data_IF_867928282473
#
_entry.id   IF_867928282473
#
_cell.length_a   1.000
_cell.length_b   1.000
_cell.length_c   1.000
_cell.angle_alpha   90.00
_cell.angle_beta   90.00
_cell.angle_gamma   90.00
#
_symmetry.space_group_name_H-M   'P 1'
#
loop_
_entity.id
_entity.type
_entity.pdbx_description
1 polymer ?
#
# COMPACT_ATOMS: atom_id res chain seq x y z
N UNK A 1 -11.15 3.32 -3.03
CA UNK A 1 -9.58 3.39 -3.45
C UNK A 1 -9.11 1.98 -2.56
N UNK A 2 -10.01 1.79 -0.54
CA UNK A 2 -8.88 0.95 0.17
C UNK A 2 -9.94 -0.37 -0.24
N UNK A 3 -11.36 -0.73 -0.27
CA UNK A 3 -12.42 -1.59 -0.83
C UNK A 3 -11.65 -2.07 -1.93
N UNK A 4 -11.32 -1.13 -2.76
CA UNK A 4 -10.82 -2.17 -4.39
C UNK A 4 -9.36 -3.00 -4.13
N UNK A 5 -8.71 -1.95 -3.05
CA UNK A 5 -7.58 -3.15 -3.17
C UNK A 5 -7.78 -4.32 -2.62
N UNK A 6 -8.37 -4.28 -1.25
CA UNK A 6 -9.07 -5.43 -0.70
C UNK A 6 -9.59 -6.54 -1.67
N UNK A 7 -10.68 -6.23 -2.01
CA UNK A 7 -11.21 -7.45 -3.06
C UNK A 7 -10.59 -7.83 -3.89
N UNK A 8 -9.23 -6.77 -4.58
CA UNK A 8 -8.74 -7.73 -5.66
C UNK A 8 -7.61 -8.28 -4.54
N UNK A 9 -7.15 -8.61 -3.72
CA UNK A 9 -6.26 -8.85 -2.79
C UNK A 9 -6.96 -10.05 -2.52
N UNK A 10 -8.32 -10.37 -2.16
CA UNK A 10 -9.35 -11.50 -2.06
C UNK A 10 -8.68 -12.24 -3.11
N UNK A 11 -8.89 -11.86 -4.28
CA UNK A 11 -9.39 -12.23 -5.45
C UNK A 11 -8.00 -13.11 -5.89
N UNK A 12 -6.66 -12.18 -5.82
CA UNK A 12 -5.43 -13.10 -5.85
C UNK A 12 -5.49 -14.24 -4.80
N UNK A 13 -6.03 -14.54 -3.64
CA UNK A 13 -5.55 -15.02 -2.35
C UNK A 13 -6.65 -16.04 -1.86
N UNK A 14 -6.73 -17.14 -2.13
CA UNK A 14 -8.03 -18.36 -1.64
C UNK A 14 -7.78 -18.06 0.15
N UNK A 15 -8.36 -17.49 0.87
CA UNK A 15 -8.45 -17.67 2.65
C UNK A 15 -9.56 -18.52 3.13
N UNK A 16 -9.12 -19.76 3.82
CA UNK A 16 -10.49 -20.46 4.35
C UNK A 16 -10.37 -19.44 5.25
N UNK A 17 -10.00 -18.57 6.38
CA UNK A 17 -10.13 -17.75 7.40
C UNK A 17 -9.56 -16.24 7.50
N UNK A 18 -10.53 -14.96 7.50
CA UNK A 18 -9.84 -14.21 7.36
C UNK A 18 -10.26 -13.00 8.61
N UNK A 19 -9.64 -12.46 8.89
CA UNK A 19 -9.54 -11.41 10.05
C UNK A 19 -8.95 -10.56 10.01
N UNK A 20 -9.71 -8.95 10.45
CA UNK A 20 -9.02 -7.87 10.28
C UNK A 20 -7.55 -8.02 11.89
N UNK A 21 -6.19 -7.49 11.32
CA UNK A 21 -5.34 -7.23 12.45
C UNK A 21 -5.43 -5.89 13.01
N UNK A 22 -5.79 -6.08 14.11
CA UNK A 22 -6.00 -5.04 15.00
C UNK A 22 -4.47 -4.32 15.65
N UNK A 23 -3.97 -3.88 14.49
CA UNK A 23 -2.67 -3.03 14.19
C UNK A 23 -2.40 -1.95 14.89
N UNK A 24 -3.16 -1.13 15.63
CA UNK A 24 -3.87 0.42 16.11
C UNK A 24 -3.68 -0.24 17.90
N UNK A 25 -4.33 -1.02 17.95
CA UNK A 25 -5.36 -1.41 19.47
C UNK A 25 -5.42 -2.65 19.92
N UNK A 26 -4.38 -3.34 19.26
CA UNK A 26 -4.31 -5.04 20.22
C UNK A 26 -3.98 -5.51 21.14
N UNK A 27 -4.69 -6.08 21.97
CA UNK A 27 -4.52 -6.74 23.50
C UNK A 27 -3.39 -7.57 23.07
N UNK A 28 -2.52 -8.10 24.19
CA UNK A 28 -1.83 -8.83 23.93
C UNK A 28 -2.22 -10.24 23.50
N UNK A 29 -3.50 -10.88 24.28
CA UNK A 29 -4.40 -11.80 23.99
C UNK A 29 -4.39 -11.87 22.16
N UNK A 30 -5.21 -10.84 21.64
CA UNK A 30 -5.49 -11.25 19.97
C UNK A 30 -4.30 -11.27 19.54
N UNK A 31 -3.06 -10.52 20.28
CA UNK A 31 -1.59 -10.74 19.16
C UNK A 31 -1.12 -12.89 19.78
N UNK A 32 -1.45 -13.17 20.85
CA UNK A 32 -1.14 -14.59 20.82
C UNK A 32 -2.18 -15.58 20.30
N UNK A 33 -3.55 -15.25 20.14
CA UNK A 33 -4.51 -15.73 19.35
C UNK A 33 -4.16 -15.63 18.04
N UNK A 34 -3.61 -14.32 17.27
CA UNK A 34 -3.27 -14.49 15.69
C UNK A 34 -1.81 -15.61 15.88
N UNK A 35 -1.36 -15.53 16.20
CA UNK A 35 -0.32 -16.81 16.45
C UNK A 35 -0.78 -18.15 16.07
N UNK A 36 -1.91 -18.59 17.14
CA UNK A 36 -2.19 -19.44 17.10
C UNK A 36 -3.08 -19.70 16.29
N UNK A 37 -3.50 -18.98 15.25
CA UNK A 37 -5.18 -19.57 14.61
C UNK A 37 -4.71 -19.01 12.71
N UNK A 38 -3.63 -18.38 12.68
CA UNK A 38 -3.08 -17.63 11.58
C UNK A 38 -1.99 -18.21 11.11
N UNK A 39 -1.98 -18.86 9.89
CA UNK A 39 -0.43 -18.99 9.13
C UNK A 39 0.38 -17.63 8.80
N UNK A 40 -0.41 -16.76 8.28
CA UNK A 40 0.10 -15.41 8.44
C UNK A 40 -0.43 -13.75 8.26
N UNK A 41 0.16 -13.13 8.29
CA UNK A 41 -0.50 -11.84 8.34
C UNK A 41 -0.40 -11.29 6.98
N UNK A 42 -1.42 -10.36 6.79
CA UNK A 42 -1.75 -10.29 5.25
C UNK A 42 -1.84 -8.44 5.49
N UNK A 43 -0.59 -7.22 4.86
CA UNK A 43 -0.62 -5.87 5.24
C UNK A 43 -0.81 -5.91 3.71
N UNK A 44 -2.60 -5.78 3.35
CA UNK A 44 -2.65 -4.97 2.21
C UNK A 44 -2.18 -3.73 1.67
N UNK A 45 -2.04 -3.54 0.53
CA UNK A 45 -1.72 -2.05 -0.33
C UNK A 45 -2.28 -1.19 0.12
N UNK A 46 -1.77 0.41 0.44
CA UNK A 46 -2.69 1.78 -0.22
C UNK A 46 -1.67 2.43 -0.16
N UNK A 47 -1.49 4.05 0.07
CA UNK A 47 -0.76 4.73 0.52
C UNK A 47 -0.37 5.20 1.60
N UNK A 48 0.19 4.20 2.28
CA UNK A 48 0.80 4.32 3.37
C UNK A 48 1.88 5.22 4.38
N UNK A 49 3.00 5.21 3.11
CA UNK A 49 3.78 5.80 3.30
C UNK A 49 4.03 7.50 2.76
N UNK A 50 3.49 7.57 3.92
CA UNK A 50 3.29 9.62 3.99
C UNK A 50 4.37 9.99 5.29
N UNK A 51 4.33 11.31 5.21
CA UNK A 51 4.94 12.38 6.42
C UNK A 51 4.50 11.84 8.00
N UNK A 52 2.46 11.48 7.97
CA UNK A 52 1.84 11.82 8.94
C UNK A 52 1.30 10.19 9.18
N UNK A 53 1.97 8.65 9.46
CA UNK A 53 1.41 7.47 9.50
C UNK A 53 1.21 7.15 10.90
N UNK A 54 -0.08 6.90 11.09
CA UNK A 54 -0.69 7.00 12.52
C UNK A 54 -0.70 5.55 13.19
N UNK A 55 0.65 4.92 13.17
CA UNK A 55 0.85 3.42 13.47
C UNK A 55 1.57 3.17 14.45
N UNK A 56 1.44 3.81 15.56
CA UNK A 56 2.38 4.13 16.65
C UNK A 56 2.59 2.67 17.49
N UNK A 57 1.36 1.58 17.51
CA UNK A 57 1.66 0.55 18.29
C UNK A 57 2.54 -0.84 17.04
N UNK A 58 2.41 -0.23 15.65
CA UNK A 58 2.47 -1.39 14.53
C UNK A 58 3.88 -1.44 15.22
N UNK A 59 5.02 -1.01 15.70
CA UNK A 59 6.42 -2.18 15.82
C UNK A 59 6.06 -2.84 16.87
N UNK A 60 5.36 -2.88 18.16
CA UNK A 60 5.26 -3.92 19.05
C UNK A 60 4.59 -4.72 18.64
N UNK A 61 3.28 -4.57 18.04
CA UNK A 61 2.35 -6.22 17.23
C UNK A 61 3.44 -6.55 15.79
N UNK A 62 4.35 -5.84 15.57
CA UNK A 62 5.36 -6.64 14.21
C UNK A 62 5.55 -7.67 15.13
N UNK A 63 7.07 -6.63 16.05
CA UNK A 63 7.92 -7.49 16.88
C UNK A 63 7.20 -8.88 17.26
N UNK A 64 6.40 -9.00 18.11
CA UNK A 64 5.16 -10.29 18.73
C UNK A 64 4.67 -11.24 17.89
N UNK A 65 3.94 -10.72 16.49
CA UNK A 65 3.74 -11.51 15.73
C UNK A 65 4.87 -12.71 15.10
N UNK A 66 4.57 -14.09 15.14
CA UNK A 66 5.63 -15.08 15.17
C UNK A 66 5.13 -15.55 13.73
N UNK A 67 3.65 -15.51 12.73
CA UNK A 67 3.67 -15.68 11.86
C UNK A 67 4.57 -15.10 10.98
N UNK A 68 4.76 -14.88 9.85
CA UNK A 68 5.56 -14.11 8.63
C UNK A 68 4.28 -12.75 7.88
N UNK A 69 5.15 -11.91 7.29
CA UNK A 69 3.75 -10.70 7.21
C UNK A 69 4.11 -10.88 5.87
N UNK A 70 3.21 -10.77 5.28
CA UNK A 70 3.06 -10.53 3.85
C UNK A 70 2.53 -9.03 3.38
N UNK A 71 3.47 -8.06 2.92
CA UNK A 71 3.23 -6.53 2.56
C UNK A 71 3.12 -6.54 0.84
N UNK A 72 1.74 -6.05 0.42
CA UNK A 72 1.07 -6.18 -0.59
C UNK A 72 0.67 -4.90 -1.43
N UNK A 73 1.65 -4.03 -2.56
CA UNK A 73 0.88 -2.98 -3.29
C UNK A 73 1.27 -2.29 -2.59
N UNK A 74 2.16 -1.56 -1.17
CA UNK A 74 2.22 -0.78 -1.06
C UNK A 74 2.66 0.46 -1.82
N UNK A 75 2.62 1.86 -1.24
CA UNK A 75 2.47 3.37 -2.21
C UNK A 75 2.96 3.94 -1.25
N UNK A 76 3.60 4.65 -1.90
CA UNK A 76 4.23 6.40 -0.90
C UNK A 76 3.41 7.41 -1.71
N UNK A 77 3.06 8.84 -0.66
CA UNK A 77 2.57 9.56 -1.39
C UNK A 77 2.99 11.08 -0.86
N UNK A 78 3.88 11.76 -1.78
CA UNK A 78 4.19 13.09 -1.57
C UNK A 78 2.99 13.92 -1.49
N UNK A 79 2.77 15.07 -1.02
CA UNK A 79 2.02 16.61 -0.68
C UNK A 79 2.39 17.38 -2.09
N UNK A 80 3.64 17.37 -2.50
CA UNK A 80 3.83 17.89 -3.81
C UNK A 80 5.38 17.04 -4.67
N UNK A 81 5.52 17.95 -5.80
CA UNK A 81 6.81 17.23 -6.41
C UNK A 81 8.02 17.80 -5.28
N UNK A 82 8.55 16.74 -4.65
CA UNK A 82 10.24 16.95 -3.80
C UNK A 82 10.11 15.66 -2.98
N UNK A 83 10.81 15.83 -2.04
CA UNK A 83 11.30 14.67 -1.38
C UNK A 83 10.05 14.49 -0.17
N UNK A 84 9.90 13.18 -0.22
CA UNK A 84 8.94 12.88 1.01
C UNK A 84 9.27 12.66 2.11
N UNK A 85 9.26 13.45 3.05
CA UNK A 85 9.86 13.66 4.71
C UNK A 85 8.95 12.87 5.53
N UNK A 86 9.39 11.84 6.66
CA UNK A 86 8.89 10.74 6.81
C UNK A 86 9.15 11.17 8.81
N UNK A 87 8.06 11.13 8.89
CA UNK A 87 8.41 11.21 10.53
C UNK A 87 9.31 9.95 11.02
N UNK A 88 9.69 10.06 12.47
CA UNK A 88 10.70 8.84 13.02
C UNK A 88 10.20 7.66 13.79
N UNK A 89 8.70 7.65 13.82
CA UNK A 89 7.59 6.90 14.11
C UNK A 89 7.23 6.19 12.59
N UNK A 90 7.19 7.13 11.61
CA UNK A 90 6.98 6.74 10.39
C UNK A 90 7.96 5.25 9.68
N UNK A 91 9.56 5.81 10.18
CA UNK A 91 10.31 4.78 9.79
C UNK A 91 10.29 3.88 10.33
N UNK A 92 10.14 3.82 11.89
CA UNK A 92 10.19 2.63 12.29
C UNK A 92 8.88 1.51 12.46
N UNK A 93 8.19 2.36 11.38
CA UNK A 93 7.09 1.69 11.21
C UNK A 93 7.49 0.82 9.88
N UNK A 94 7.61 0.89 9.38
CA UNK A 94 8.20 0.93 7.98
C UNK A 94 9.16 -0.05 7.81
N UNK A 95 10.51 -0.11 8.92
CA UNK A 95 11.35 -0.51 9.06
C UNK A 95 10.77 -2.51 10.29
N UNK A 96 9.64 -2.07 11.16
CA UNK A 96 9.11 -3.07 11.56
C UNK A 96 8.86 -4.04 10.25
N UNK A 97 7.75 -3.41 9.73
CA UNK A 97 6.98 -4.06 8.20
C UNK A 97 8.46 -4.93 7.29
N UNK A 98 9.37 -4.25 7.06
CA UNK A 98 10.45 -4.66 6.37
C UNK A 98 11.19 -5.84 7.47
N UNK A 99 11.48 -5.54 8.29
CA UNK A 99 12.05 -7.03 9.48
C UNK A 99 11.15 -8.36 9.13
N UNK A 100 9.87 -7.73 8.78
CA UNK A 100 8.89 -9.30 9.37
C UNK A 100 8.16 -9.76 8.09
N UNK A 101 8.82 -8.95 6.64
CA UNK A 101 8.02 -9.49 5.41
C UNK A 101 9.63 -9.95 4.51
N UNK A 102 9.34 -11.03 3.78
CA UNK A 102 10.41 -11.90 3.39
C UNK A 102 10.74 -10.40 2.03
N UNK A 103 9.31 -10.09 1.72
CA UNK A 103 9.67 -8.94 0.28
C UNK A 103 8.58 -7.91 0.49
N UNK A 104 8.50 -6.99 0.74
CA UNK A 104 7.59 -5.46 0.30
C UNK A 104 7.27 -5.50 -1.29
N UNK A 105 5.99 -5.93 -1.43
CA UNK A 105 5.21 -5.41 -2.60
C UNK A 105 4.81 -3.75 -2.12
N UNK A 106 5.33 -3.08 -3.48
CA UNK A 106 5.45 -1.92 -3.98
C UNK A 106 4.41 -1.27 -5.18
N UNK A 107 4.08 -0.47 -5.15
CA UNK A 107 3.30 0.10 -6.37
C UNK A 107 3.86 0.41 -7.59
N UNK A 108 5.04 0.92 -6.88
CA UNK A 108 6.28 1.49 -8.41
C UNK A 108 7.77 1.96 -7.51
N UNK A 109 8.30 2.36 -8.46
CA UNK A 109 9.86 2.94 -8.37
C UNK A 109 9.48 3.86 -7.34
N UNK A 110 9.27 5.24 -7.22
CA UNK A 110 9.22 6.12 -6.22
C UNK A 110 8.88 5.60 -4.72
N UNK A 111 7.89 4.68 -4.42
CA UNK A 111 8.34 3.84 -3.34
C UNK A 111 9.21 3.10 -3.22
N UNK A 112 9.32 2.50 -4.30
CA UNK A 112 10.51 1.67 -3.77
C UNK A 112 11.87 3.04 -3.02
N UNK A 113 12.25 3.36 -4.00
CA UNK A 113 13.10 4.65 -4.00
C UNK A 113 13.40 5.52 -2.38
N UNK A 114 11.72 5.62 -1.78
CA UNK A 114 11.49 6.18 -0.65
C UNK A 114 11.65 5.29 0.29
N UNK A 115 11.93 3.91 0.36
CA UNK A 115 11.95 2.85 1.17
C UNK A 115 13.82 2.67 1.10
N UNK A 116 13.99 2.88 0.30
CA UNK A 116 15.50 2.51 0.11
C UNK A 116 16.67 3.48 0.43
N UNK A 117 15.91 4.75 0.35
CA UNK A 117 16.63 5.87 0.95
C UNK A 117 16.36 5.57 2.65
N UNK A 118 15.48 5.05 3.18
CA UNK A 118 15.56 4.44 4.58
C UNK A 118 16.48 3.05 4.90
N UNK A 119 17.06 2.81 3.65
CA UNK A 119 18.03 1.38 4.02
C UNK A 119 16.95 -0.31 4.01
N UNK A 120 15.95 -0.16 3.73
CA UNK A 120 14.89 -1.09 3.57
C UNK A 120 14.89 -1.53 2.15
N UNK A 121 15.83 -2.45 1.67
CA UNK A 121 16.07 -3.04 0.32
C UNK A 121 15.38 -4.20 -0.35
N UNK A 122 14.37 -4.91 0.66
CA UNK A 122 13.74 -6.42 0.60
C UNK A 122 12.24 -5.99 0.02
N UNK A 123 12.39 -4.90 -1.30
CA UNK A 123 11.31 -4.32 -1.85
C UNK A 123 11.27 -4.58 -3.22
N UNK A 124 9.92 -5.08 -3.91
CA UNK A 124 9.81 -5.77 -4.94
C UNK A 124 8.44 -4.76 -5.58
N UNK A 125 8.57 -4.35 -7.34
CA UNK A 125 7.40 -3.55 -7.74
C UNK A 125 6.62 -4.57 -8.44
N UNK A 126 5.61 -4.40 -7.86
CA UNK A 126 4.27 -5.32 -8.09
C UNK A 126 2.99 -5.05 -8.81
N UNK A 127 3.07 -3.01 -9.09
CA UNK A 127 1.99 -2.81 -9.26
C UNK A 127 0.76 -2.18 -8.11
N UNK A 128 -0.37 -1.73 -8.59
CA UNK A 128 -1.60 -1.52 -8.09
C UNK A 128 -1.94 -3.42 -7.84
N UNK A 129 -2.75 -3.36 -6.89
CA UNK A 129 -3.34 -4.57 -6.52
C UNK A 129 -4.62 -5.16 -7.60
N UNK A 130 -5.09 -3.87 -7.55
CA UNK A 130 -6.62 -3.56 -8.78
C UNK A 130 -6.40 -3.58 -9.49
N UNK A 131 -5.45 -3.91 -10.32
CA UNK A 131 -5.23 -4.72 -11.60
C UNK A 131 -5.75 -5.79 -11.84
N UNK A 132 -5.40 -6.67 -10.70
CA UNK A 132 -5.39 -7.91 -10.41
C UNK A 132 -6.83 -7.80 -10.23
N UNK A 133 -8.18 -7.09 -10.27
CA UNK A 133 -8.96 -7.63 -9.87
C UNK A 133 -9.93 -8.66 -10.58
N UNK A 134 -9.77 -8.89 -11.77
CA UNK A 134 -10.36 -9.82 -12.27
C UNK A 134 -9.73 -10.94 -12.84
N UNK A 135 -8.50 -11.10 -12.21
CA UNK A 135 -7.55 -12.26 -12.22
C UNK A 135 -7.67 -13.05 -13.84
N UNK A 136 -7.81 -11.86 -14.64
CA UNK A 136 -7.16 -12.79 -16.01
C UNK A 136 -5.89 -12.27 -16.94
N UNK A 137 -5.22 -13.27 -17.05
CA UNK A 137 -3.83 -12.94 -17.30
C UNK A 137 -4.18 -12.31 -18.67
N UNK A 138 -5.00 -12.44 -19.48
CA UNK A 138 -5.05 -11.94 -20.79
C UNK A 138 -5.46 -10.57 -20.81
N UNK A 139 -5.95 -9.65 -20.01
CA UNK A 139 -6.02 -8.53 -19.65
C UNK A 139 -5.00 -7.78 -20.59
N UNK A 140 -5.42 -6.98 -21.28
CA UNK A 140 -4.38 -5.93 -22.34
C UNK A 140 -5.38 -4.42 -21.96
N UNK A 141 -4.17 -3.63 -21.99
CA UNK A 141 -4.98 -2.28 -22.25
C UNK A 141 -4.71 -1.61 -23.73
N UNK A 142 -5.41 -1.55 -24.30
CA UNK A 142 -5.19 -1.21 -26.03
C UNK A 142 -4.98 0.56 -25.70
N UNK A 143 -4.58 0.77 -25.43
CA UNK A 143 -4.74 2.53 -26.15
C UNK A 143 -5.05 2.75 -27.29
N UNK A 144 -5.68 3.63 -27.84
CA UNK A 144 -5.91 3.60 -29.63
C UNK A 144 -4.94 4.70 -29.96
N UNK A 145 -4.57 4.70 -30.79
CA UNK A 145 -3.68 6.28 -31.37
C UNK A 145 -4.27 7.73 -30.85
N UNK A 146 -3.17 8.65 -30.41
CA UNK A 146 -3.26 9.77 -30.04
C UNK A 146 -4.41 10.76 -31.15
N UNK A 147 -4.10 10.06 -32.42
CA UNK A 147 -5.07 10.70 -33.75
C UNK A 147 -6.55 10.58 -33.45
N UNK A 148 -6.71 9.15 -33.06
CA UNK A 148 -8.25 9.01 -32.84
C UNK A 148 -9.13 9.28 -31.20
N UNK A 149 -7.91 9.74 -30.37
CA UNK A 149 -8.77 10.23 -29.44
C UNK A 149 -9.51 11.58 -29.47
N UNK A 150 -10.79 11.78 -29.32
CA UNK A 150 -11.83 12.69 -29.22
C UNK A 150 -12.27 12.82 -28.30
N UNK A 151 -11.92 12.64 -27.47
CA UNK A 151 -12.65 12.83 -25.84
C UNK A 151 -11.97 12.01 -25.04
N UNK A 152 -11.99 12.53 -23.79
CA UNK A 152 -11.31 12.19 -22.79
C UNK A 152 -11.97 13.02 -21.35
N UNK A 153 -11.55 11.54 -19.98
CA UNK A 153 -12.52 11.69 -18.98
C UNK A 153 -11.82 12.06 -18.08
N UNK A 154 -11.82 12.94 -17.07
CA UNK A 154 -10.71 13.36 -15.94
C UNK A 154 -11.21 12.80 -14.72
N UNK A 155 -11.10 12.43 -13.73
CA UNK A 155 -10.78 12.07 -12.60
C UNK A 155 -10.36 13.03 -11.44
N UNK A 156 -10.70 13.69 -10.69
CA UNK A 156 -10.07 14.29 -9.87
C UNK A 156 -10.46 13.74 -8.33
N UNK A 157 -9.23 13.73 -7.83
CA UNK A 157 -9.09 12.67 -6.46
C UNK A 157 -10.35 13.82 -5.39
N UNK A 158 -10.90 13.59 -4.64
CA UNK A 158 -11.39 14.13 -3.61
C UNK A 158 -10.43 14.93 -2.94
N UNK A 159 -9.14 14.89 -2.32
CA UNK A 159 -8.08 15.22 -1.63
C UNK A 159 -7.58 16.25 -2.08
N UNK A 160 -7.51 16.90 -3.51
CA UNK A 160 -6.85 17.68 -3.71
C UNK A 160 -7.80 18.91 -3.24
N UNK A 161 -6.81 19.83 -2.45
CA UNK A 161 -6.91 21.33 -2.16
C UNK A 161 -6.58 22.54 -2.72
N UNK A 162 -7.46 23.59 -2.34
CA UNK A 162 -7.52 24.65 -3.69
C UNK A 162 -6.08 24.76 -4.65
N UNK A 163 -4.89 24.56 -4.28
CA UNK A 163 -4.11 25.00 -5.45
C UNK A 163 -3.35 23.64 -6.00
N UNK A 164 -4.44 22.24 -6.16
CA UNK A 164 -4.39 21.74 -6.94
C UNK A 164 -5.05 21.71 -8.13
N UNK A 165 -6.89 21.94 -7.62
CA UNK A 165 -8.09 22.68 -8.68
C UNK A 165 -7.39 23.84 -9.38
N UNK A 166 -6.48 24.61 -8.78
CA UNK A 166 -6.14 25.49 -9.93
C UNK A 166 -5.44 25.41 -10.81
N UNK A 167 -4.05 24.61 -10.15
CA UNK A 167 -3.38 23.95 -11.78
C UNK A 167 -4.43 22.49 -12.56
N UNK A 168 -5.11 22.09 -11.99
CA UNK A 168 -5.79 21.41 -12.89
C UNK A 168 -7.07 22.33 -13.73
N UNK A 169 -7.21 23.90 -13.38
CA UNK A 169 -8.26 24.36 -14.34
C UNK A 169 -7.21 25.00 -15.49
N UNK A 170 -5.53 25.20 -15.37
CA UNK A 170 -4.86 25.42 -16.67
C UNK A 170 -4.97 24.40 -17.48
N UNK A 171 -5.24 23.46 -17.31
CA UNK A 171 -4.98 22.59 -18.47
C UNK A 171 -6.30 21.84 -19.15
N UNK A 172 -7.45 22.30 -18.53
CA UNK A 172 -8.81 22.31 -19.46
C UNK A 172 -9.21 23.63 -20.32
#
# INVERSE_FOLDING_TARGET
GAAFVFDSSLTLLNFSKLEPLKIRTPTDADIDRYNAEYDYAFLRGSNYVHAAMDWENAPRVLSRLKIPVIAFGIGAQAPKKGRLELSEATKRVLASIADRSVSMGVRGSYTADVLWSLGIRNTRIVGCPTVFRRNDPTLRIDLPPLERIKSAVFTLRREVGGDYAQDTTRYL
#
